data_IF_776735236286
#
_entry.id   IF_776735236286
#
_cell.length_a   1.000
_cell.length_b   1.000
_cell.length_c   1.000
_cell.angle_alpha   90.00
_cell.angle_beta   90.00
_cell.angle_gamma   90.00
#
_symmetry.space_group_name_H-M   'P 1'
#
loop_
_entity.id
_entity.type
_entity.pdbx_description
1 polymer ?
2 non-polymer ?
3 non-polymer ?
4 non-polymer ?
5 water ?
#
# COMPACT_ATOMS: atom_id res chain seq x y z
N UNK A 2 3.84 -17.26 -4.87
CA UNK A 2 4.49 -15.95 -4.51
C UNK A 2 5.24 -16.10 -3.19
N UNK A 3 6.47 -15.60 -3.12
CA UNK A 3 7.21 -15.56 -1.87
C UNK A 3 7.21 -14.13 -1.36
N UNK A 4 6.70 -13.95 -0.16
CA UNK A 4 6.68 -12.64 0.50
C UNK A 4 7.92 -12.54 1.35
N UNK A 5 8.66 -11.45 1.14
CA UNK A 5 9.89 -11.19 1.88
C UNK A 5 9.94 -9.73 2.32
N UNK A 6 10.65 -9.45 3.41
CA UNK A 6 10.90 -8.05 3.75
C UNK A 6 11.78 -7.42 2.68
N UNK A 7 11.56 -6.13 2.42
CA UNK A 7 12.46 -5.37 1.57
C UNK A 7 12.72 -4.01 2.20
N UNK A 8 13.72 -3.31 1.70
CA UNK A 8 14.10 -2.01 2.21
C UNK A 8 13.40 -0.92 1.41
N UNK A 9 13.31 0.28 1.97
CA UNK A 9 12.66 1.38 1.26
C UNK A 9 13.23 1.58 -0.14
N UNK A 10 14.56 1.57 -0.25
CA UNK A 10 15.24 1.79 -1.51
C UNK A 10 14.87 0.77 -2.57
N UNK A 11 14.45 -0.43 -2.13
CA UNK A 11 14.11 -1.50 -3.05
C UNK A 11 12.75 -1.29 -3.73
N UNK A 12 11.97 -0.33 -3.24
CA UNK A 12 10.64 -0.05 -3.80
C UNK A 12 10.65 0.99 -4.90
N UNK A 13 11.72 1.77 -5.03
CA UNK A 13 11.66 2.96 -5.89
C UNK A 13 11.47 2.62 -7.37
N UNK A 14 12.12 1.56 -7.85
CA UNK A 14 12.03 1.20 -9.27
C UNK A 14 10.60 0.86 -9.66
N UNK A 15 9.96 0.00 -8.89
CA UNK A 15 8.57 -0.37 -9.19
C UNK A 15 7.57 0.75 -8.92
N UNK A 16 7.81 1.54 -7.88
CA UNK A 16 7.00 2.75 -7.67
C UNK A 16 7.08 3.65 -8.90
N UNK A 17 8.29 3.86 -9.39
CA UNK A 17 8.48 4.71 -10.56
C UNK A 17 7.85 4.10 -11.82
N UNK A 18 8.08 2.81 -12.06
CA UNK A 18 7.59 2.17 -13.29
C UNK A 18 6.06 2.10 -13.35
N UNK A 19 5.45 1.75 -12.21
CA UNK A 19 4.03 1.45 -12.16
C UNK A 19 3.19 2.65 -11.74
N UNK A 20 3.62 3.36 -10.69
CA UNK A 20 2.77 4.40 -10.10
C UNK A 20 3.05 5.81 -10.61
N UNK A 21 4.30 6.14 -10.80
CA UNK A 21 4.67 7.54 -11.12
C UNK A 21 5.69 7.64 -12.25
N UNK A 22 5.38 7.01 -13.39
CA UNK A 22 6.38 6.99 -14.47
C UNK A 22 6.67 8.34 -15.13
N UNK A 23 5.77 9.29 -14.97
CA UNK A 23 5.94 10.60 -15.62
C UNK A 23 6.44 11.68 -14.68
N UNK A 24 7.11 11.27 -13.61
CA UNK A 24 7.65 12.20 -12.61
C UNK A 24 9.10 11.83 -12.31
N UNK A 25 9.87 12.78 -11.74
CA UNK A 25 11.25 12.41 -11.39
C UNK A 25 11.27 11.32 -10.31
N UNK A 26 12.38 10.59 -10.26
CA UNK A 26 12.53 9.48 -9.33
C UNK A 26 12.33 9.94 -7.88
N UNK A 27 12.72 11.18 -7.59
CA UNK A 27 12.53 11.74 -6.25
C UNK A 27 11.08 11.69 -5.78
N UNK A 28 10.13 11.74 -6.72
CA UNK A 28 8.70 11.68 -6.38
C UNK A 28 8.34 10.32 -5.76
N UNK A 29 9.16 9.30 -6.03
CA UNK A 29 8.96 7.97 -5.44
C UNK A 29 9.64 7.78 -4.09
N UNK A 30 10.39 8.76 -3.63
CA UNK A 30 11.08 8.66 -2.34
C UNK A 30 10.19 9.33 -1.31
N UNK A 31 9.21 8.57 -0.86
CA UNK A 31 8.15 9.11 -0.05
C UNK A 31 8.68 9.53 1.29
N UNK A 32 8.30 10.73 1.69
CA UNK A 32 8.74 11.23 2.97
C UNK A 32 8.25 10.32 4.09
N UNK A 33 7.10 9.68 3.87
CA UNK A 33 6.56 8.76 4.85
C UNK A 33 7.44 7.52 5.06
N UNK A 34 8.32 7.19 4.11
CA UNK A 34 9.29 6.11 4.34
C UNK A 34 10.20 6.41 5.52
N UNK A 35 10.33 7.69 5.88
CA UNK A 35 11.22 8.09 6.98
C UNK A 35 10.48 8.30 8.27
N UNK A 36 9.21 7.89 8.34
CA UNK A 36 8.47 7.97 9.59
C UNK A 36 8.66 6.72 10.43
N UNK A 37 8.58 6.92 11.74
CA UNK A 37 8.86 5.86 12.69
C UNK A 37 8.08 4.58 12.39
N UNK A 38 8.82 3.47 12.34
CA UNK A 38 8.24 2.13 12.28
C UNK A 38 7.79 1.70 10.89
N UNK A 39 8.09 2.53 9.89
CA UNK A 39 7.80 2.18 8.49
C UNK A 39 8.41 0.84 8.15
N UNK A 40 7.67 0.02 7.37
CA UNK A 40 8.20 -1.24 6.84
C UNK A 40 7.66 -1.53 5.46
N UNK A 41 8.35 -2.42 4.75
CA UNK A 41 8.07 -2.69 3.33
C UNK A 41 8.13 -4.16 3.06
N UNK A 42 7.25 -4.61 2.19
CA UNK A 42 7.17 -6.01 1.80
C UNK A 42 7.24 -6.14 0.29
N UNK A 43 7.93 -7.19 -0.15
CA UNK A 43 8.07 -7.53 -1.55
C UNK A 43 7.48 -8.88 -1.86
N UNK A 44 6.85 -9.00 -3.02
CA UNK A 44 6.36 -10.26 -3.55
C UNK A 44 7.31 -10.69 -4.66
N UNK A 45 7.89 -11.88 -4.53
CA UNK A 45 8.85 -12.38 -5.48
C UNK A 45 8.29 -13.56 -6.26
N UNK A 46 8.59 -13.59 -7.55
CA UNK A 46 8.14 -14.70 -8.39
C UNK A 46 9.14 -14.92 -9.50
N UNK A 47 9.53 -16.17 -9.68
CA UNK A 47 10.44 -16.55 -10.76
C UNK A 47 11.75 -15.79 -10.77
N UNK A 48 12.22 -15.41 -9.59
CA UNK A 48 13.51 -14.73 -9.44
C UNK A 48 13.48 -13.22 -9.57
N UNK A 49 12.28 -12.64 -9.51
CA UNK A 49 12.07 -11.21 -9.69
C UNK A 49 11.17 -10.64 -8.62
N UNK A 50 11.49 -9.43 -8.16
CA UNK A 50 10.57 -8.64 -7.37
C UNK A 50 9.43 -8.13 -8.26
N UNK A 51 8.19 -8.53 -7.96
CA UNK A 51 7.06 -8.16 -8.84
C UNK A 51 5.91 -7.47 -8.15
N UNK A 52 5.98 -7.31 -6.83
CA UNK A 52 4.93 -6.61 -6.09
C UNK A 52 5.55 -5.96 -4.89
N UNK A 53 5.05 -4.78 -4.55
CA UNK A 53 5.54 -3.98 -3.42
C UNK A 53 4.39 -3.36 -2.62
N UNK A 54 4.65 -3.13 -1.34
CA UNK A 54 3.71 -2.47 -0.43
C UNK A 54 4.47 -1.92 0.75
N UNK A 55 4.11 -0.70 1.16
CA UNK A 55 4.77 0.03 2.27
C UNK A 55 3.77 0.49 3.31
N UNK A 56 4.16 0.40 4.57
CA UNK A 56 3.26 0.67 5.70
C UNK A 56 3.94 1.54 6.73
N UNK A 57 3.20 2.45 7.34
CA UNK A 57 3.74 3.22 8.47
C UNK A 57 2.58 3.71 9.33
N UNK A 58 2.87 3.99 10.59
CA UNK A 58 1.82 4.41 11.52
C UNK A 58 1.38 5.82 11.20
N UNK A 59 0.08 6.01 11.03
CA UNK A 59 -0.50 7.35 10.74
C UNK A 59 -1.98 7.29 11.07
N UNK A 60 -2.42 8.12 12.01
CA UNK A 60 -3.83 8.14 12.40
C UNK A 60 -4.56 9.20 11.62
N UNK A 61 -5.54 8.76 10.84
CA UNK A 61 -6.38 9.60 10.01
C UNK A 61 -7.48 10.19 10.88
N UNK A 62 -7.64 11.52 10.86
CA UNK A 62 -8.64 12.21 11.67
C UNK A 62 -10.09 11.76 11.46
N UNK A 63 -10.39 11.21 10.29
CA UNK A 63 -11.75 10.81 9.92
C UNK A 63 -12.01 9.30 10.00
N UNK A 64 -11.05 8.59 10.58
CA UNK A 64 -11.20 7.17 10.85
C UNK A 64 -10.99 6.98 12.33
N UNK A 65 -11.70 6.00 12.88
CA UNK A 65 -11.67 5.80 14.31
C UNK A 65 -10.90 4.56 14.66
N UNK A 66 -9.95 4.72 15.58
CA UNK A 66 -9.09 3.63 16.03
C UNK A 66 -7.83 4.24 16.59
N UNK A 67 -7.40 3.78 17.75
CA UNK A 67 -6.31 4.45 18.47
C UNK A 67 -4.97 4.36 17.73
N UNK A 68 -4.70 3.21 17.11
CA UNK A 68 -3.44 2.97 16.39
C UNK A 68 -3.81 2.59 14.97
N UNK A 69 -3.39 3.38 13.98
CA UNK A 69 -3.74 3.15 12.58
C UNK A 69 -2.46 3.16 11.74
N UNK A 70 -2.49 2.40 10.65
CA UNK A 70 -1.41 2.39 9.69
C UNK A 70 -1.90 2.74 8.31
N UNK A 71 -1.05 3.46 7.57
CA UNK A 71 -1.34 3.78 6.16
C UNK A 71 -0.52 2.93 5.23
N UNK A 72 -1.16 2.40 4.20
CA UNK A 72 -0.55 1.74 3.06
C UNK A 72 -0.22 2.75 1.97
N UNK A 73 1.02 2.72 1.50
CA UNK A 73 1.48 3.49 0.35
C UNK A 73 2.20 2.60 -0.63
N UNK A 74 2.26 3.00 -1.90
CA UNK A 74 3.11 2.34 -2.87
C UNK A 74 2.76 0.88 -3.15
N UNK A 75 1.46 0.62 -3.20
CA UNK A 75 0.94 -0.72 -3.53
C UNK A 75 0.96 -0.90 -5.04
N UNK A 76 1.72 -1.86 -5.53
CA UNK A 76 1.88 -2.06 -6.98
C UNK A 76 2.32 -3.47 -7.31
N UNK A 77 1.78 -4.01 -8.39
CA UNK A 77 2.23 -5.28 -8.95
C UNK A 77 2.53 -5.08 -10.41
N UNK A 78 3.63 -5.65 -10.88
CA UNK A 78 4.07 -5.49 -12.27
C UNK A 78 3.15 -6.18 -13.24
N UNK A 79 2.85 -5.51 -14.37
CA UNK A 79 2.12 -6.15 -15.46
C UNK A 79 2.82 -7.44 -15.85
N UNK A 80 2.04 -8.49 -16.09
CA UNK A 80 2.57 -9.82 -16.30
C UNK A 80 2.44 -10.71 -15.08
N UNK A 81 2.39 -10.09 -13.90
CA UNK A 81 2.38 -10.81 -12.65
C UNK A 81 1.19 -10.48 -11.78
N UNK A 82 0.25 -9.71 -12.33
CA UNK A 82 -1.01 -9.43 -11.68
C UNK A 82 -1.91 -10.65 -11.73
N UNK A 83 -2.94 -10.63 -10.87
CA UNK A 83 -3.94 -11.69 -10.81
C UNK A 83 -3.40 -13.02 -10.31
N UNK A 84 -2.31 -12.96 -9.54
CA UNK A 84 -1.69 -14.16 -8.98
C UNK A 84 -1.71 -14.14 -7.44
N UNK A 85 -2.47 -13.20 -6.87
CA UNK A 85 -2.51 -12.99 -5.41
C UNK A 85 -1.20 -12.41 -4.82
N UNK A 86 -0.36 -11.81 -5.66
CA UNK A 86 0.84 -11.16 -5.14
C UNK A 86 0.45 -10.01 -4.18
N UNK A 87 -0.37 -9.09 -4.66
CA UNK A 87 -0.75 -7.96 -3.80
C UNK A 87 -1.49 -8.42 -2.56
N UNK A 88 -2.45 -9.33 -2.71
CA UNK A 88 -3.23 -9.86 -1.57
C UNK A 88 -2.30 -10.48 -0.53
N UNK A 89 -1.28 -11.20 -0.99
CA UNK A 89 -0.36 -11.87 -0.09
C UNK A 89 0.44 -10.85 0.72
N UNK A 90 0.85 -9.76 0.08
CA UNK A 90 1.54 -8.69 0.81
C UNK A 90 0.64 -8.07 1.88
N UNK A 91 -0.60 -7.80 1.52
CA UNK A 91 -1.53 -7.17 2.45
C UNK A 91 -1.84 -8.11 3.62
N UNK A 92 -2.05 -9.38 3.35
CA UNK A 92 -2.32 -10.33 4.44
C UNK A 92 -1.12 -10.50 5.38
N UNK A 93 0.08 -10.58 4.83
CA UNK A 93 1.28 -10.66 5.64
C UNK A 93 1.41 -9.39 6.48
N UNK A 94 1.17 -8.24 5.88
CA UNK A 94 1.23 -6.97 6.62
C UNK A 94 0.22 -6.93 7.75
N UNK A 95 -0.97 -7.43 7.48
CA UNK A 95 -2.02 -7.48 8.52
C UNK A 95 -1.56 -8.28 9.74
N UNK A 96 -0.80 -9.35 9.53
CA UNK A 96 -0.26 -10.12 10.67
C UNK A 96 0.72 -9.29 11.49
N UNK A 97 1.60 -8.56 10.80
CA UNK A 97 2.58 -7.69 11.43
C UNK A 97 1.85 -6.58 12.19
N UNK A 98 0.83 -6.00 11.57
CA UNK A 98 0.09 -4.90 12.18
C UNK A 98 -0.72 -5.37 13.38
N UNK A 99 -1.35 -6.55 13.26
CA UNK A 99 -2.16 -7.11 14.35
C UNK A 99 -1.24 -7.37 15.54
N UNK A 100 -0.04 -7.89 15.28
CA UNK A 100 0.95 -8.16 16.33
C UNK A 100 1.38 -6.87 17.01
N UNK A 101 1.48 -5.78 16.27
CA UNK A 101 1.82 -4.43 16.80
C UNK A 101 0.63 -3.75 17.52
N UNK A 102 -0.52 -4.37 17.55
CA UNK A 102 -1.70 -3.74 18.17
C UNK A 102 -2.32 -2.61 17.38
N UNK A 103 -2.11 -2.60 16.05
CA UNK A 103 -2.82 -1.67 15.19
C UNK A 103 -4.29 -2.06 15.08
N UNK A 104 -5.13 -1.04 14.97
CA UNK A 104 -6.57 -1.23 14.91
C UNK A 104 -7.14 -1.22 13.52
N UNK A 105 -6.44 -0.57 12.61
CA UNK A 105 -6.96 -0.24 11.31
C UNK A 105 -5.82 -0.07 10.29
N UNK A 106 -6.05 -0.46 9.04
CA UNK A 106 -5.16 -0.20 7.90
C UNK A 106 -5.97 0.63 6.91
N UNK A 107 -5.41 1.75 6.45
CA UNK A 107 -6.10 2.60 5.46
C UNK A 107 -5.21 2.99 4.31
N UNK A 108 -5.83 3.42 3.23
CA UNK A 108 -5.13 3.81 2.02
C UNK A 108 -5.94 4.90 1.31
N UNK A 109 -5.29 5.89 0.72
CA UNK A 109 -5.97 6.75 -0.23
C UNK A 109 -5.87 6.02 -1.57
N UNK A 110 -6.87 5.16 -1.81
CA UNK A 110 -6.86 4.26 -2.96
C UNK A 110 -7.13 5.00 -4.27
N UNK A 111 -6.36 4.68 -5.30
CA UNK A 111 -6.78 5.00 -6.66
C UNK A 111 -8.15 4.38 -6.91
N UNK A 112 -9.10 5.12 -7.47
CA UNK A 112 -10.41 4.54 -7.67
C UNK A 112 -10.34 3.35 -8.62
N UNK A 113 -9.39 3.35 -9.55
CA UNK A 113 -9.20 2.23 -10.46
C UNK A 113 -8.85 0.92 -9.74
N UNK A 114 -8.40 1.01 -8.48
CA UNK A 114 -8.06 -0.15 -7.65
C UNK A 114 -9.07 -0.40 -6.54
N UNK A 115 -10.16 0.35 -6.50
CA UNK A 115 -11.10 0.19 -5.39
C UNK A 115 -11.61 -1.26 -5.25
N UNK A 116 -11.83 -1.95 -6.37
CA UNK A 116 -12.35 -3.30 -6.33
C UNK A 116 -11.38 -4.29 -5.73
N UNK A 117 -10.08 -4.00 -5.87
CA UNK A 117 -9.03 -4.82 -5.25
C UNK A 117 -9.12 -4.73 -3.74
N UNK A 118 -9.19 -3.52 -3.21
CA UNK A 118 -9.32 -3.32 -1.77
C UNK A 118 -10.64 -3.89 -1.27
N UNK A 119 -11.72 -3.73 -2.03
CA UNK A 119 -13.02 -4.34 -1.67
C UNK A 119 -12.91 -5.86 -1.51
N UNK A 120 -12.22 -6.53 -2.43
CA UNK A 120 -12.04 -7.98 -2.36
C UNK A 120 -11.27 -8.39 -1.10
N UNK A 121 -10.39 -7.50 -0.63
CA UNK A 121 -9.63 -7.69 0.60
C UNK A 121 -10.38 -7.23 1.86
N UNK A 122 -11.65 -6.86 1.71
CA UNK A 122 -12.46 -6.49 2.84
C UNK A 122 -12.38 -5.05 3.30
N UNK A 123 -11.82 -4.17 2.47
CA UNK A 123 -11.79 -2.75 2.79
C UNK A 123 -13.12 -2.10 2.45
N UNK A 124 -13.47 -1.08 3.21
CA UNK A 124 -14.63 -0.24 2.94
C UNK A 124 -14.21 1.15 2.47
N UNK A 125 -15.08 1.82 1.72
CA UNK A 125 -14.84 3.20 1.33
C UNK A 125 -15.37 4.13 2.41
N UNK A 126 -14.70 5.26 2.59
CA UNK A 126 -15.22 6.34 3.42
C UNK A 126 -15.12 7.65 2.69
N UNK A 127 -16.15 8.47 2.84
CA UNK A 127 -16.14 9.80 2.30
C UNK A 127 -16.31 9.81 0.80
N UNK A 128 -15.82 10.87 0.20
CA UNK A 128 -16.05 11.12 -1.22
C UNK A 128 -14.79 10.94 -2.05
N UNK A 129 -15.00 10.70 -3.33
CA UNK A 129 -13.91 10.70 -4.29
C UNK A 129 -13.28 12.09 -4.30
N UNK A 130 -11.97 12.12 -4.37
CA UNK A 130 -11.21 13.37 -4.51
C UNK A 130 -10.11 13.16 -5.54
N UNK A 131 -9.73 14.23 -6.22
CA UNK A 131 -8.72 14.16 -7.26
C UNK A 131 -7.38 14.61 -6.70
N UNK A 132 -6.31 13.88 -7.05
CA UNK A 132 -4.95 14.31 -6.75
C UNK A 132 -4.10 14.28 -8.03
N UNK A 133 -3.96 15.43 -8.70
CA UNK A 133 -3.10 15.49 -9.88
C UNK A 133 -1.64 15.19 -9.53
N UNK A 134 -0.87 14.62 -10.48
CA UNK A 134 -1.25 14.22 -11.82
C UNK A 134 -1.80 12.81 -11.87
N UNK A 135 -2.02 12.21 -10.69
CA UNK A 135 -2.37 10.79 -10.59
C UNK A 135 -3.84 10.47 -10.29
N UNK A 136 -4.73 11.45 -10.48
CA UNK A 136 -6.15 11.17 -10.65
C UNK A 136 -7.04 10.97 -9.42
N UNK A 137 -8.25 10.42 -9.64
CA UNK A 137 -9.26 10.23 -8.59
C UNK A 137 -8.87 9.19 -7.55
N UNK A 138 -9.08 9.53 -6.29
CA UNK A 138 -8.79 8.64 -5.14
C UNK A 138 -9.99 8.57 -4.20
N UNK A 139 -10.01 7.53 -3.37
CA UNK A 139 -11.06 7.34 -2.38
C UNK A 139 -10.41 6.73 -1.14
N UNK A 140 -10.71 7.28 0.03
CA UNK A 140 -10.23 6.74 1.29
C UNK A 140 -10.85 5.37 1.48
N UNK A 141 -10.02 4.35 1.73
CA UNK A 141 -10.49 3.02 2.06
C UNK A 141 -9.78 2.52 3.31
N UNK A 142 -10.46 1.67 4.07
CA UNK A 142 -9.89 1.16 5.31
C UNK A 142 -10.39 -0.24 5.60
N UNK A 143 -9.59 -0.95 6.39
CA UNK A 143 -9.98 -2.25 6.92
C UNK A 143 -9.66 -2.29 8.40
N UNK A 144 -10.67 -2.60 9.20
CA UNK A 144 -10.49 -2.75 10.62
C UNK A 144 -9.93 -4.13 10.84
N UNK A 145 -8.90 -4.24 11.66
CA UNK A 145 -8.21 -5.52 11.84
C UNK A 145 -8.21 -6.03 13.28
N UNK A 146 -9.06 -5.42 14.10
CA UNK A 146 -9.41 -5.95 15.41
C UNK A 146 -10.58 -6.96 15.31
X LIG B 1 -9.84 -3.48 -9.70
X LIG B 1 -10.69 -4.44 -9.28
X LIG B 1 -10.32 -5.66 -8.88
X LIG B 1 -8.98 -5.97 -8.89
X LIG B 1 -8.01 -4.98 -9.35
X LIG B 1 -8.51 -3.67 -9.77
X LIG B 1 -7.64 -2.71 -10.19
X LIG B 1 -6.80 -5.52 -9.27
X LIG B 1 -6.96 -6.76 -8.79
X LIG B 1 -8.27 -7.03 -8.57
X LIG B 1 -8.82 -8.27 -8.05
X LIG B 1 -8.25 -9.54 -8.65
X LIG B 1 -8.97 -9.87 -9.85
X LIG B 1 -8.45 -10.50 -7.50
X LIG B 1 -9.82 -10.90 -7.51
X LIG B 1 -10.27 -12.45 -7.47
X LIG B 1 -9.73 -13.04 -6.17
X LIG B 1 -11.78 -12.35 -7.51
X LIG B 1 -9.68 -13.09 -8.70
X LIG B 1 -8.22 -9.67 -6.24
X LIG B 1 -8.48 -8.33 -6.65
X LIG B 1 -6.80 -9.76 -5.69
X LIG B 1 -5.86 -9.40 -6.69
X LIG B 1 -4.30 -9.75 -6.51
X LIG B 1 -3.92 -10.75 -7.56
X LIG B 1 -4.02 -10.04 -5.06
X LIG B 1 -3.68 -8.34 -6.89
X LIG B 1 -2.48 -7.95 -7.88
X LIG B 1 -2.91 -8.20 -9.31
X LIG B 1 -1.21 -8.58 -7.41
X LIG B 1 -2.31 -6.38 -7.59
X LIG B 1 -2.91 -4.05 -7.92
X LIG B 1 -3.38 -5.46 -7.64
X LIG B 1 -1.81 -3.76 -6.90
X LIG B 1 -4.08 -3.07 -7.70
X LIG B 1 -2.36 -4.02 -9.36
X LIG B 1 -3.44 -4.23 -10.30
X LIG B 1 -1.64 -2.74 -9.69
X LIG B 1 -0.47 -2.58 -9.41
X LIG B 1 -2.30 -1.80 -10.38
X LIG B 1 -1.66 -0.58 -10.83
X LIG B 1 -1.23 0.36 -9.71
X LIG B 1 -2.32 0.61 -8.68
X LIG B 1 -3.39 1.11 -9.03
X LIG B 1 -1.99 0.33 -7.43
X LIG B 1 -2.84 0.63 -6.29
X LIG B 1 -2.63 2.07 -5.86
X LIG B 1 -3.63 2.45 -4.42
X LIG B 1 -2.32 3.24 -3.43
X LIG B 1 -1.24 2.65 -3.08
X LIG B 1 -2.55 4.64 -3.03
X LIG C 1 1.81 6.41 -3.44
X LIG C 1 2.13 7.59 -3.30
X LIG C 1 1.55 5.70 -2.46
X LIG C 1 1.70 5.83 -4.86
X LIG C 1 2.26 6.76 -5.81
X LIG C 1 0.24 5.62 -5.17
X LIG C 1 -0.48 6.83 -4.77
X LIG C 1 -0.96 7.81 -5.84
X LIG C 1 -2.28 7.26 -6.43
X LIG C 1 0.16 7.93 -6.94
X LIG C 1 -1.15 9.13 -5.25
X LIG D 1 -0.57 7.45 -5.69
X LIG D 1 0.36 7.70 -6.78
X LIG D 1 -1.92 7.24 -6.20
X LIG D 1 -0.11 6.26 -4.98
X LIG D 1 -0.56 8.60 -4.79
#
# INVERSE_FOLDING_TARGET
MIEVKPINAEDTYELRHRILRPNQPIEACMFESDLLRGAFHLGGYYGGKLISIASFHQAEHSELQGQKQYQLRGMATLEGYREQKAGSSLIKHAEEILRKRGADLLWCNARTSASGYYKKLGFSEQGEVFDTPPVGPHILMYKRIT
ACO N1A C2A N3A C4A C5A C6A N6A N7A C8A N9A C1B C2B O2B C3B O3B P3B O7A O8A O9A C4B O4B C5B O5B P1A O1A O2A O3A P2A O4A O5A O6A CBP CCP CDP CEP CAP OAP C9P O9P N8P C7P C6P C5P O5P N4P C3P C2P S1P C O CH3
3PG C1 O1 O2 C2 O3 C3 O1P P O2P O3P O4P
SO4 S O1 O2 O3 O4
#
